data_IF_549838667990
#
_entry.id   IF_549838667990
#
_cell.length_a   1.000
_cell.length_b   1.000
_cell.length_c   1.000
_cell.angle_alpha   90.00
_cell.angle_beta   90.00
_cell.angle_gamma   90.00
#
_symmetry.space_group_name_H-M   'P 1'
#
loop_
_entity.id
_entity.type
_entity.pdbx_description
1 polymer ?
#
# COMPACT_ATOMS: atom_id res chain seq x y z
N UNK A 1 36.26 -6.35 -27.10
CA UNK A 1 34.97 -6.67 -27.65
C UNK A 1 33.71 -7.47 -26.73
N UNK A 2 34.23 -8.07 -25.50
CA UNK A 2 32.66 -8.51 -24.75
C UNK A 2 32.71 -7.35 -23.69
N UNK A 3 33.59 -6.40 -23.98
CA UNK A 3 33.15 -5.64 -22.51
C UNK A 3 31.66 -4.39 -23.36
N UNK A 4 32.50 -4.01 -24.57
CA UNK A 4 31.80 -3.42 -25.40
C UNK A 4 30.05 -3.92 -25.25
N UNK A 5 30.14 -4.97 -25.78
CA UNK A 5 28.07 -5.07 -25.75
C UNK A 5 27.82 -5.22 -24.24
N UNK A 6 27.99 -5.18 -23.54
CA UNK A 6 28.09 -5.48 -21.53
C UNK A 6 27.17 -3.56 -21.63
N UNK A 7 28.28 -2.87 -22.13
CA UNK A 7 28.83 -1.71 -21.64
C UNK A 7 27.35 -0.65 -22.58
N UNK A 8 27.20 -1.37 -23.48
CA UNK A 8 25.94 -1.29 -24.57
C UNK A 8 24.63 -1.20 -23.77
N UNK A 9 24.79 -2.45 -22.93
CA UNK A 9 23.46 -2.63 -22.10
C UNK A 9 23.01 -1.71 -21.16
N UNK A 10 22.18 -0.78 -20.64
CA UNK A 10 21.57 0.06 -19.72
C UNK A 10 21.13 -0.79 -18.55
N UNK A 11 21.49 -0.91 -18.06
CA UNK A 11 21.49 -2.09 -16.27
C UNK A 11 21.05 -0.95 -15.59
N UNK A 12 20.14 -1.57 -14.05
CA UNK A 12 19.99 -0.52 -13.08
C UNK A 12 20.96 -1.01 -11.89
N UNK A 13 21.51 0.12 -11.55
CA UNK A 13 22.67 0.15 -10.01
C UNK A 13 21.81 -0.83 -9.14
N UNK A 14 22.12 -1.81 -8.30
CA UNK A 14 21.84 -2.18 -6.85
C UNK A 14 21.67 -1.51 -5.85
N UNK A 15 22.17 -0.14 -5.93
CA UNK A 15 22.28 0.86 -4.80
C UNK A 15 20.30 1.37 -5.07
N UNK A 16 20.27 1.47 -6.06
CA UNK A 16 18.95 2.45 -6.80
C UNK A 16 17.61 1.32 -6.33
N UNK A 17 17.76 -0.02 -5.93
CA UNK A 17 16.62 -0.66 -5.40
C UNK A 17 16.12 -0.01 -3.94
N UNK A 18 14.66 0.35 -3.90
CA UNK A 18 14.24 1.09 -2.91
C UNK A 18 14.03 -0.57 -1.96
N UNK A 19 14.72 0.06 -0.43
CA UNK A 19 14.56 -1.42 0.92
C UNK A 19 13.11 -0.95 0.90
N UNK A 20 12.36 -2.10 1.20
CA UNK A 20 10.92 -2.67 1.72
C UNK A 20 10.92 -2.57 3.14
N UNK A 21 12.08 -1.96 3.95
CA UNK A 21 12.58 -1.85 5.42
C UNK A 21 12.22 -0.32 6.06
N UNK A 22 12.77 0.59 5.19
CA UNK A 22 12.76 1.92 5.10
C UNK A 22 11.37 2.56 4.81
N UNK A 23 10.56 2.08 5.44
CA UNK A 23 9.17 2.96 5.21
C UNK A 23 8.52 2.86 6.82
N UNK A 24 7.61 4.43 6.03
CA UNK A 24 6.58 4.50 7.45
C UNK A 24 5.27 4.53 7.11
N UNK A 25 4.43 4.11 7.98
CA UNK A 25 2.95 4.58 8.14
C UNK A 25 2.51 5.56 8.69
N UNK A 26 1.45 6.14 9.13
CA UNK A 26 0.82 6.79 9.37
C UNK A 26 -1.09 7.08 9.45
N UNK A 27 -1.48 6.99 10.60
CA UNK A 27 -2.86 6.68 10.31
C UNK A 27 -3.48 7.88 11.19
N UNK A 28 -4.27 8.79 10.31
CA UNK A 28 -4.83 10.40 11.06
C UNK A 28 -6.13 9.75 11.04
N UNK A 29 -6.99 10.38 12.21
CA UNK A 29 -8.34 10.13 12.82
C UNK A 29 -8.40 11.03 13.69
N UNK A 30 -9.75 11.55 13.36
CA UNK A 30 -10.00 12.49 13.92
C UNK A 30 -9.50 14.17 14.33
N UNK A 31 -8.54 14.22 13.66
CA UNK A 31 -7.31 15.32 13.54
C UNK A 31 -6.34 14.79 13.92
N UNK A 32 -6.26 13.31 15.24
CA UNK A 32 -4.96 13.19 15.56
C UNK A 32 -4.23 12.00 14.64
N UNK A 33 -2.51 12.22 14.62
CA UNK A 33 -1.89 11.71 13.43
C UNK A 33 -1.45 10.42 14.57
N UNK A 34 -1.33 9.24 14.11
CA UNK A 34 -0.26 8.20 14.82
C UNK A 34 0.31 7.78 13.61
N UNK A 35 1.84 7.72 14.53
CA UNK A 35 2.73 6.76 13.45
C UNK A 35 2.56 5.23 14.03
N UNK A 36 2.41 4.32 13.26
CA UNK A 36 2.27 3.03 13.17
C UNK A 36 3.55 2.38 13.07
N UNK A 37 4.26 2.55 14.30
CA UNK A 37 5.88 1.78 13.92
C UNK A 37 5.36 0.14 14.59
N UNK A 38 4.34 -0.24 14.73
CA UNK A 38 4.19 -1.40 15.08
C UNK A 38 3.68 -2.32 13.49
N UNK A 39 3.95 -1.59 12.48
CA UNK A 39 3.38 -1.93 11.10
C UNK A 39 5.13 -3.18 10.63
N UNK A 40 4.05 -4.58 10.58
CA UNK A 40 5.23 -4.81 9.63
C UNK A 40 5.19 -5.21 8.26
N UNK A 41 3.77 -5.08 7.73
CA UNK A 41 3.90 -5.54 6.47
C UNK A 41 2.15 -4.71 6.47
N UNK A 42 2.73 -3.59 4.64
CA UNK A 42 1.12 -3.52 4.52
C UNK A 42 1.01 -3.30 2.89
N UNK A 43 0.50 -4.13 2.33
CA UNK A 43 -0.09 -3.97 0.91
C UNK A 43 -1.51 -3.19 0.57
N UNK A 44 -1.07 -1.90 -0.04
CA UNK A 44 -2.66 -1.37 -0.99
C UNK A 44 -2.61 -1.46 -2.16
N UNK A 45 -3.66 -1.97 -2.85
CA UNK A 45 -4.10 -2.64 -4.26
C UNK A 45 -5.25 -1.96 -4.52
N UNK A 46 -5.20 -1.47 -5.89
CA UNK A 46 -5.83 -0.90 -6.85
C UNK A 46 -6.20 -1.73 -8.14
N UNK A 47 -7.77 -1.83 -8.70
CA UNK A 47 -8.09 -3.21 -9.00
C UNK A 47 -8.70 -2.31 -10.49
N UNK A 48 -9.00 -2.21 -11.48
CA UNK A 48 -9.42 -1.65 -12.27
C UNK A 48 -10.41 -3.10 -13.22
N UNK A 49 -11.77 -2.66 -13.12
CA UNK A 49 -12.77 -4.08 -13.43
C UNK A 49 -13.00 -3.47 -14.97
N UNK A 50 -12.54 -4.34 -16.18
CA UNK A 50 -12.52 -3.87 -17.60
C UNK A 50 -13.78 -4.57 -18.17
N UNK A 51 -14.63 -4.34 -18.89
CA UNK A 51 -15.50 -4.99 -19.64
C UNK A 51 -15.24 -4.77 -21.00
N UNK A 52 -15.46 -6.30 -22.12
CA UNK A 52 -14.85 -6.19 -23.10
C UNK A 52 -15.85 -5.24 -24.38
N UNK A 53 -15.42 -4.56 -24.96
CA UNK A 53 -15.74 -3.79 -26.14
C UNK A 53 -15.64 -4.07 -27.89
N UNK A 54 -16.81 -4.78 -28.26
CA UNK A 54 -16.85 -5.03 -29.82
C UNK A 54 -16.44 -3.93 -30.86
N UNK A 55 -15.54 -3.79 -31.07
CA UNK A 55 -14.80 -2.62 -32.03
C UNK A 55 -14.73 -2.93 -33.90
N UNK A 56 -16.19 -2.28 -34.67
CA UNK A 56 -16.21 -2.78 -36.01
C UNK A 56 -14.64 -2.73 -36.72
N UNK A 57 -14.53 -3.78 -37.47
CA UNK A 57 -13.41 -3.61 -38.40
C UNK A 57 -11.90 -4.36 -37.45
N UNK A 58 -12.57 -4.61 -35.93
CA UNK A 58 -11.22 -5.52 -35.85
C UNK A 58 -12.17 -7.19 -35.43
N UNK A 59 -11.09 -8.03 -35.33
CA UNK A 59 -11.46 -9.26 -35.20
C UNK A 59 -11.23 -9.34 -33.69
N UNK A 60 -10.84 -9.14 -32.81
CA UNK A 60 -10.18 -8.81 -31.50
C UNK A 60 -10.94 -7.86 -30.46
N UNK A 61 -11.59 -8.36 -29.85
CA UNK A 61 -12.21 -7.09 -29.14
C UNK A 61 -11.39 -5.89 -27.90
N UNK A 62 -11.32 -4.92 -27.93
CA UNK A 62 -10.89 -3.93 -26.80
C UNK A 62 -11.76 -4.44 -25.46
N UNK A 63 -10.52 -3.77 -24.71
CA UNK A 63 -11.22 -3.59 -23.12
C UNK A 63 -11.10 -2.34 -22.53
N UNK A 64 -12.72 -1.84 -21.84
CA UNK A 64 -12.28 -0.43 -21.30
C UNK A 64 -12.86 -0.75 -19.73
N UNK A 65 -12.18 0.38 -18.94
CA UNK A 65 -12.33 0.44 -17.94
C UNK A 65 -13.35 0.79 -17.18
N UNK A 66 -14.29 0.28 -16.41
CA UNK A 66 -15.65 0.23 -16.17
C UNK A 66 -15.79 0.80 -14.39
N UNK A 67 -14.97 0.20 -13.44
CA UNK A 67 -15.07 0.77 -12.47
C UNK A 67 -13.31 0.17 -11.55
N UNK A 68 -13.39 0.68 -10.54
CA UNK A 68 -12.30 0.55 -9.55
C UNK A 68 -12.69 0.16 -8.11
N UNK A 69 -11.51 -0.67 -7.72
CA UNK A 69 -11.84 -1.79 -6.38
C UNK A 69 -10.41 -1.21 -5.80
N UNK A 70 -10.61 -0.97 -4.08
CA UNK A 70 -9.84 0.01 -3.60
C UNK A 70 -9.57 -1.24 -2.56
N UNK A 71 -8.37 -1.90 -2.37
CA UNK A 71 -8.61 -3.18 -1.37
C UNK A 71 -6.41 -3.04 -0.68
N UNK A 72 -7.18 -3.15 0.67
CA UNK A 72 -5.24 -3.90 1.01
C UNK A 72 -5.49 -5.01 2.52
N UNK A 73 -4.42 -5.33 2.83
CA UNK A 73 -4.12 -6.31 3.93
C UNK A 73 -3.08 -4.71 4.63
N UNK A 74 -2.78 -5.11 5.92
CA UNK A 74 -1.91 -4.37 7.18
C UNK A 74 -1.63 -5.57 7.94
N UNK A 75 -0.18 -5.71 8.31
CA UNK A 75 0.17 -6.83 9.47
C UNK A 75 0.61 -6.10 10.24
N UNK A 76 0.35 -5.86 11.42
CA UNK A 76 1.01 -5.45 13.15
C UNK A 76 1.47 -6.50 13.87
N UNK A 77 2.12 -5.91 14.61
CA UNK A 77 2.03 -6.66 16.06
C UNK A 77 1.01 -5.82 16.85
N UNK A 78 0.50 -7.06 17.54
CA UNK A 78 -0.58 -6.69 18.69
C UNK A 78 -0.18 -6.15 19.67
N UNK A 79 0.05 -5.02 19.66
CA UNK A 79 0.40 -4.40 20.79
C UNK A 79 -0.42 -2.68 21.12
N UNK A 80 -1.11 -2.38 20.42
CA UNK A 80 -2.08 -1.42 20.31
C UNK A 80 -3.40 -1.88 20.15
N UNK A 81 -4.51 -0.80 20.93
CA UNK A 81 -5.69 -0.25 21.21
C UNK A 81 -6.33 0.65 19.95
N UNK A 82 -5.58 0.75 18.75
CA UNK A 82 -6.18 1.79 18.33
C UNK A 82 -7.05 1.11 17.46
N UNK A 83 -6.77 0.09 16.77
CA UNK A 83 -7.78 -0.55 15.99
C UNK A 83 -9.15 -1.27 16.79
N UNK A 84 -9.01 -1.66 17.80
CA UNK A 84 -10.10 -2.73 18.61
C UNK A 84 -10.63 -1.74 19.33
N UNK A 85 -10.27 -0.22 19.55
CA UNK A 85 -11.11 0.83 19.77
C UNK A 85 -12.05 1.15 18.71
N UNK A 86 -11.78 1.36 17.15
CA UNK A 86 -12.62 1.97 16.00
C UNK A 86 -14.07 0.33 16.30
N UNK A 87 -13.42 -0.95 16.60
CA UNK A 87 -14.43 -1.82 16.20
C UNK A 87 -15.14 -1.90 17.62
N UNK A 88 -14.72 -1.70 18.36
CA UNK A 88 -15.34 -1.34 19.68
C UNK A 88 -16.85 -0.32 19.69
N UNK A 89 -16.26 0.40 19.27
CA UNK A 89 -17.04 2.12 18.95
C UNK A 89 -18.37 1.08 17.58
N UNK A 90 -17.86 0.74 17.05
CA UNK A 90 -18.54 0.50 16.29
C UNK A 90 -19.84 -0.51 16.44
N UNK A 91 -19.28 -1.55 16.86
CA UNK A 91 -20.11 -2.83 17.74
C UNK A 91 -21.37 -1.97 19.15
N UNK A 92 -20.44 -1.08 19.86
CA UNK A 92 -21.51 -0.62 20.96
C UNK A 92 -22.46 0.30 20.39
N UNK A 93 -22.22 1.50 19.46
CA UNK A 93 -23.18 2.68 18.62
C UNK A 93 -23.49 2.71 17.18
N UNK A 94 -22.97 1.85 16.27
CA UNK A 94 -23.25 1.51 15.28
C UNK A 94 -22.77 2.70 14.39
N UNK A 95 -21.39 3.27 14.76
CA UNK A 95 -21.37 4.35 14.05
C UNK A 95 -19.51 3.39 13.95
N UNK A 96 -18.92 3.61 12.40
CA UNK A 96 -18.12 3.39 11.51
C UNK A 96 -17.36 4.11 11.91
N UNK A 97 -15.91 3.96 11.81
CA UNK A 97 -14.63 4.98 11.34
C UNK A 97 -14.07 5.05 10.26
N UNK A 98 -13.71 5.64 9.80
CA UNK A 98 -12.99 5.99 8.36
C UNK A 98 -11.96 7.28 8.55
N UNK A 99 -10.46 6.71 8.74
CA UNK A 99 -9.05 7.22 8.72
C UNK A 99 -8.54 7.18 6.94
N UNK A 100 -7.67 8.24 7.48
CA UNK A 100 -6.42 8.23 6.51
C UNK A 100 -5.39 7.71 6.88
N UNK A 101 -4.83 6.66 6.04
CA UNK A 101 -3.67 5.98 6.26
C UNK A 101 -2.37 6.96 4.98
N UNK A 102 -1.41 7.71 5.85
CA UNK A 102 -0.05 7.73 4.58
C UNK A 102 1.25 6.38 4.54
N UNK A 103 1.61 6.18 3.35
CA UNK A 103 2.89 5.46 3.49
C UNK A 103 3.91 5.93 2.62
N UNK A 104 4.50 5.96 3.40
CA UNK A 104 5.97 6.45 2.83
C UNK A 104 7.35 5.51 2.85
N UNK A 105 7.79 5.45 1.51
CA UNK A 105 9.18 5.09 1.31
C UNK A 105 10.14 5.44 0.84
N UNK A 106 11.10 5.51 1.88
CA UNK A 106 12.21 6.28 1.34
C UNK A 106 13.27 5.88 1.62
N UNK A 107 14.47 5.19 0.64
CA UNK A 107 15.77 4.84 0.77
C UNK A 107 16.64 5.71 0.48
N UNK A 108 17.48 6.62 1.28
CA UNK A 108 18.36 7.54 1.29
C UNK A 108 19.44 6.97 0.07
N UNK A 109 20.08 5.60 -0.05
CA UNK A 109 21.11 5.04 -0.90
C UNK A 109 19.90 5.38 -2.16
N UNK A 110 18.94 5.00 -2.52
CA UNK A 110 18.51 5.14 -3.80
C UNK A 110 18.42 6.53 -4.53
N UNK A 111 18.67 6.62 -5.58
CA UNK A 111 18.11 7.68 -6.25
C UNK A 111 16.83 8.23 -6.78
N UNK A 112 16.10 6.89 -6.22
CA UNK A 112 14.49 7.27 -6.35
C UNK A 112 13.83 8.10 -5.73
N UNK A 113 14.67 8.04 -4.26
CA UNK A 113 14.02 9.31 -3.85
C UNK A 113 12.89 8.88 -2.82
N UNK A 114 11.96 9.65 -2.66
CA UNK A 114 10.89 9.90 -1.52
C UNK A 114 10.03 8.96 -2.02
N UNK A 115 9.14 8.43 -1.83
CA UNK A 115 7.25 8.50 -2.31
C UNK A 115 6.51 8.49 -1.17
N UNK A 116 5.53 9.47 -1.34
CA UNK A 116 4.43 9.12 -0.37
C UNK A 116 3.18 9.18 -0.98
N UNK A 117 1.97 8.16 -0.84
CA UNK A 117 0.56 8.34 -0.79
C UNK A 117 0.09 8.11 0.15
N UNK A 118 -0.85 8.40 0.25
CA UNK A 118 -2.06 9.00 1.29
C UNK A 118 -3.28 8.20 0.67
N UNK A 119 -3.73 6.93 1.58
CA UNK A 119 -5.11 6.01 1.55
C UNK A 119 -6.43 6.99 2.16
N UNK A 120 -7.18 7.10 1.11
CA UNK A 120 -8.50 8.54 1.78
C UNK A 120 -9.94 7.06 1.98
N UNK A 121 -10.28 7.51 2.98
CA UNK A 121 -11.15 6.73 3.52
C UNK A 121 -11.02 5.21 3.58
N UNK A 122 -9.92 5.06 4.74
CA UNK A 122 -9.47 3.31 5.02
C UNK A 122 -10.81 3.09 6.08
N UNK A 123 -10.82 2.00 5.55
CA UNK A 123 -12.05 1.04 6.93
C UNK A 123 -11.76 -0.25 7.00
N UNK A 124 -11.71 -0.79 8.12
CA UNK A 124 -11.24 -2.43 8.66
C UNK A 124 -12.54 -3.25 8.23
N UNK A 125 -12.18 -4.50 7.37
CA UNK A 125 -13.35 -5.35 6.78
C UNK A 125 -12.84 -6.26 7.65
N UNK A 126 -11.96 -6.74 8.53
CA UNK A 126 -11.70 -7.96 9.27
C UNK A 126 -10.91 -7.36 10.47
N UNK A 127 -10.98 -7.84 11.68
CA UNK A 127 -10.20 -8.03 12.63
C UNK A 127 -10.13 -8.87 13.99
N UNK A 128 -8.90 -9.39 13.83
CA UNK A 128 -8.60 -10.51 15.34
C UNK A 128 -9.04 -9.98 16.40
N UNK A 129 -10.34 -10.70 16.81
CA UNK A 129 -10.81 -10.32 18.20
C UNK A 129 -9.75 -10.69 19.69
N UNK A 130 -9.60 -11.64 19.57
CA UNK A 130 -8.79 -12.06 20.35
C UNK A 130 -7.52 -13.40 19.88
N UNK A 131 -6.76 -13.58 20.10
CA UNK A 131 -5.65 -14.73 19.56
C UNK A 131 -4.57 -15.14 20.84
N UNK A 132 -4.33 -16.04 20.74
CA UNK A 132 -2.79 -16.91 21.18
C UNK A 132 -2.38 -17.88 21.09
N UNK A 133 -1.77 -18.26 20.63
CA UNK A 133 -0.92 -19.60 20.22
C UNK A 133 0.52 -20.04 21.48
N UNK A 134 0.50 -20.82 22.17
CA UNK A 134 1.29 -21.48 22.99
C UNK A 134 2.95 -21.67 22.54
N UNK A 135 2.84 -22.34 21.00
CA UNK A 135 4.13 -22.01 20.12
C UNK A 135 4.61 -21.13 19.62
N UNK A 136 3.86 -20.06 19.59
CA UNK A 136 4.29 -18.70 18.96
C UNK A 136 5.02 -17.85 19.79
N UNK A 137 5.64 -17.11 18.67
CA UNK A 137 6.89 -16.31 19.33
C UNK A 137 6.36 -14.36 19.96
N UNK A 138 5.03 -14.33 18.63
CA UNK A 138 4.72 -13.06 19.07
C UNK A 138 3.46 -13.03 18.80
N UNK A 139 2.81 -12.17 18.89
CA UNK A 139 1.25 -12.24 18.73
C UNK A 139 1.29 -10.65 17.41
N UNK A 140 0.88 -11.27 16.42
CA UNK A 140 0.61 -11.13 14.72
C UNK A 140 -0.64 -10.75 14.43
N UNK A 141 -1.28 -8.98 14.06
CA UNK A 141 -2.66 -9.58 13.87
C UNK A 141 -2.49 -9.29 12.18
N UNK A 142 -3.60 -9.34 11.35
CA UNK A 142 -2.96 -9.12 10.02
C UNK A 142 -5.07 -8.48 9.79
N UNK A 143 -5.21 -7.39 9.30
CA UNK A 143 -6.17 -6.59 9.02
C UNK A 143 -6.16 -6.64 7.45
N UNK A 144 -7.77 -6.86 7.06
CA UNK A 144 -8.19 -6.37 5.63
C UNK A 144 -9.24 -5.01 5.54
N UNK A 145 -8.62 -3.81 4.96
CA UNK A 145 -9.26 -2.86 4.77
C UNK A 145 -9.74 -2.52 3.43
N UNK A 146 -10.55 -1.94 3.21
CA UNK A 146 -11.18 -1.24 2.09
C UNK A 146 -10.65 0.12 1.99
N UNK A 147 -10.31 0.98 1.24
CA UNK A 147 -10.39 2.51 1.22
C UNK A 147 -11.32 3.10 -0.39
N UNK A 148 -10.97 4.61 -0.61
CA UNK A 148 -11.93 4.81 -0.87
C UNK A 148 -11.23 5.84 -2.58
N UNK A 149 -10.64 5.73 -1.72
CA UNK A 149 -9.16 7.09 -2.90
C UNK A 149 -8.13 7.01 -2.46
N UNK A 150 -6.97 7.53 -3.48
CA UNK A 150 -4.76 7.72 -3.16
C UNK A 150 -5.29 9.12 -3.74
N UNK A 151 -4.30 9.68 -2.83
CA UNK A 151 -3.68 11.14 -2.85
C UNK A 151 -2.18 10.42 -2.91
N UNK A 152 -1.51 10.85 -4.47
CA UNK A 152 0.12 10.71 -4.75
C UNK A 152 0.71 11.99 -4.23
N UNK A 153 1.02 12.02 -2.84
CA UNK A 153 1.57 13.63 -2.60
C UNK A 153 3.35 13.38 -3.54
N UNK A 154 4.03 12.46 -3.16
CA UNK A 154 5.38 12.40 -3.98
C UNK A 154 5.27 11.22 -3.98
N UNK A 155 6.17 11.51 -6.16
CA UNK A 155 6.49 9.88 -7.03
C UNK A 155 8.11 9.85 -6.59
N UNK A 156 8.09 8.75 -6.88
CA UNK A 156 9.42 8.49 -6.94
C UNK A 156 10.14 9.32 -8.28
N UNK A 157 11.42 9.57 -7.87
CA UNK A 157 12.44 10.39 -9.44
C UNK A 157 12.17 9.15 -10.48
N UNK A 158 12.50 9.79 -11.41
CA UNK A 158 12.35 8.51 -12.63
C UNK A 158 14.43 8.18 -12.39
N UNK A 159 14.72 7.55 -12.59
CA UNK A 159 16.42 6.80 -12.68
C UNK A 159 16.91 7.36 -14.04
N UNK A 160 18.26 7.98 -14.12
CA UNK A 160 18.80 8.45 -14.99
C UNK A 160 19.20 7.11 -16.26
N UNK A 161 18.79 7.25 -17.48
CA UNK A 161 18.74 6.32 -18.77
C UNK A 161 17.54 5.77 -18.88
N UNK A 162 16.29 5.57 -17.99
CA UNK A 162 15.16 5.48 -18.59
C UNK A 162 14.30 5.77 -19.81
N UNK A 163 14.75 7.55 -20.14
CA UNK A 163 14.11 7.74 -21.24
C UNK A 163 15.12 7.85 -21.96
N UNK A 164 14.55 7.12 -23.15
CA UNK A 164 15.65 6.96 -24.23
C UNK A 164 15.40 8.23 -25.29
#
# INVERSE_FOLDING_TARGET
>A
MENEILDALKTMDAADVVSSKLASCYIVENGNRYLLFQAKKLSAKIKKNKEKVAILGRIGAGNKSTSVEYSGSLTIYHNTALFDKMVEKYLKTGVDTYFDMQVVNNDPTSKAGRRSVILKGVNLDELTAAEFDAEGKYIEQEHNFTYEGVKYVQHFNELDGMQA
#
